data_IF_598977539576
#
_entry.id   IF_598977539576
#
_cell.length_a   1.000
_cell.length_b   1.000
_cell.length_c   1.000
_cell.angle_alpha   90.00
_cell.angle_beta   90.00
_cell.angle_gamma   90.00
#
_symmetry.space_group_name_H-M   'P 1'
#
loop_
_entity.id
_entity.type
_entity.pdbx_description
1 polymer ?
#
# COMPACT_ATOMS: atom_id res chain seq x y z
N UNK A 1 -36.04 13.49 9.27
CA UNK A 1 -35.28 12.83 10.44
C UNK A 1 -34.44 12.15 9.51
N UNK A 2 -32.89 12.07 9.84
CA UNK A 2 -32.04 12.04 9.57
C UNK A 2 -31.76 10.26 9.30
N UNK A 3 -31.82 9.52 7.92
CA UNK A 3 -31.10 8.05 8.12
C UNK A 3 -29.48 8.13 8.08
N UNK A 4 -29.25 8.17 9.27
CA UNK A 4 -28.12 8.25 10.36
C UNK A 4 -27.60 6.90 9.46
N UNK A 5 -26.31 6.76 8.37
CA UNK A 5 -25.73 5.89 7.87
C UNK A 5 -24.99 4.67 8.70
N UNK A 6 -26.32 3.38 8.68
CA UNK A 6 -26.38 2.51 9.13
C UNK A 6 -25.33 1.59 8.62
N UNK A 7 -24.12 1.38 9.29
CA UNK A 7 -23.15 0.21 8.85
C UNK A 7 -24.10 -0.91 8.12
N UNK A 8 -23.36 -1.73 7.11
CA UNK A 8 -24.08 -2.67 6.46
C UNK A 8 -23.36 -3.92 7.36
N UNK A 9 -23.88 -4.92 7.82
CA UNK A 9 -23.05 -6.23 8.02
C UNK A 9 -22.16 -6.38 7.40
N UNK A 10 -21.81 -6.42 6.45
CA UNK A 10 -21.01 -7.03 5.46
C UNK A 10 -19.68 -5.67 6.13
N UNK A 11 -19.84 -4.89 5.99
CA UNK A 11 -18.99 -3.66 6.12
C UNK A 11 -18.28 -3.70 8.09
N UNK A 12 -19.13 -4.01 8.61
CA UNK A 12 -18.88 -4.11 9.86
C UNK A 12 -18.25 -5.73 9.97
N UNK A 13 -18.20 -7.29 9.46
CA UNK A 13 -17.10 -7.92 8.87
C UNK A 13 -15.75 -7.38 8.31
N UNK A 14 -16.01 -6.65 7.48
CA UNK A 14 -14.52 -6.29 6.61
C UNK A 14 -13.94 -5.14 8.40
N UNK A 15 -14.17 -4.37 8.27
CA UNK A 15 -13.87 -3.42 9.38
C UNK A 15 -13.54 -4.26 11.15
N UNK A 16 -13.66 -5.47 10.85
CA UNK A 16 -13.80 -6.51 12.22
C UNK A 16 -12.39 -7.28 11.70
N UNK A 17 -12.50 -7.76 10.47
CA UNK A 17 -11.17 -8.30 10.12
C UNK A 17 -10.33 -7.55 9.41
N UNK A 18 -9.97 -6.05 9.52
CA UNK A 18 -9.12 -5.21 9.48
C UNK A 18 -8.74 -4.87 10.65
N UNK A 19 -9.35 -5.09 11.38
CA UNK A 19 -8.83 -4.60 13.01
C UNK A 19 -8.55 -6.24 13.77
N UNK A 20 -8.77 -6.89 13.38
CA UNK A 20 -8.03 -8.30 13.47
C UNK A 20 -7.01 -8.02 12.96
N UNK A 21 -6.60 -8.33 11.32
CA UNK A 21 -5.63 -8.15 10.95
C UNK A 21 -4.51 -7.32 11.90
N UNK A 22 -4.77 -6.47 12.26
CA UNK A 22 -3.69 -5.17 13.03
C UNK A 22 -3.18 -5.63 13.46
N UNK A 23 -3.92 -5.90 14.28
CA UNK A 23 -3.84 -6.92 16.08
C UNK A 23 -3.31 -8.13 16.33
N UNK A 24 -3.85 -8.68 15.46
CA UNK A 24 -3.34 -10.14 15.71
C UNK A 24 -2.83 -11.60 14.30
N UNK A 25 -2.41 -10.41 13.16
CA UNK A 25 -2.17 -11.03 11.89
C UNK A 25 -3.28 -11.97 11.56
N UNK A 26 -2.95 -13.38 11.33
CA UNK A 26 -3.67 -14.67 10.31
C UNK A 26 -4.39 -15.41 11.80
N UNK A 27 -3.40 -14.67 12.80
CA UNK A 27 -3.70 -15.67 14.08
C UNK A 27 -5.35 -15.90 14.23
N UNK A 28 -5.61 -16.84 14.70
CA UNK A 28 -7.16 -17.16 14.83
C UNK A 28 -8.10 -16.34 13.96
N UNK A 29 -7.99 -16.16 12.85
CA UNK A 29 -8.59 -15.61 11.61
C UNK A 29 -9.42 -16.65 11.28
N UNK A 30 -10.98 -15.96 11.34
CA UNK A 30 -12.02 -17.38 11.83
C UNK A 30 -13.36 -16.46 11.60
N UNK A 31 -14.16 -17.19 10.79
CA UNK A 31 -15.95 -16.43 10.71
C UNK A 31 -16.13 -16.33 12.27
N UNK A 32 -15.94 -17.47 13.50
CA UNK A 32 -16.05 -17.37 14.61
C UNK A 32 -15.96 -15.85 15.17
N UNK A 33 -14.42 -15.79 15.22
CA UNK A 33 -14.05 -14.82 15.89
C UNK A 33 -14.24 -13.22 15.15
N UNK A 34 -14.28 -13.09 13.98
CA UNK A 34 -14.88 -12.05 13.13
C UNK A 34 -16.42 -11.57 13.39
N UNK A 35 -17.09 -12.47 13.32
CA UNK A 35 -18.72 -12.34 13.57
C UNK A 35 -18.73 -11.91 15.29
N UNK A 36 -18.23 -12.50 15.95
CA UNK A 36 -18.11 -11.90 17.68
C UNK A 36 -17.52 -10.61 17.65
N UNK A 37 -16.52 -10.29 16.77
CA UNK A 37 -15.70 -9.04 17.06
C UNK A 37 -17.03 -7.68 16.42
N UNK A 38 -17.30 -8.12 14.84
CA UNK A 38 -18.60 -7.24 14.23
C UNK A 38 -19.79 -7.28 15.06
N UNK A 39 -20.34 -8.09 16.80
CA UNK A 39 -21.09 -8.07 17.24
C UNK A 39 -22.49 -8.61 16.31
N UNK A 40 -22.20 -9.74 15.44
CA UNK A 40 -22.79 -10.51 14.45
C UNK A 40 -23.62 -11.67 14.85
N UNK A 41 -24.31 -12.36 14.52
CA UNK A 41 -24.49 -14.15 14.38
C UNK A 41 -23.96 -14.40 13.50
N UNK A 42 -23.70 -15.96 13.95
CA UNK A 42 -22.65 -16.34 13.18
C UNK A 42 -22.65 -16.94 11.20
N UNK A 43 -24.67 -17.04 11.29
CA UNK A 43 -24.97 -17.13 9.74
C UNK A 43 -24.59 -15.98 8.95
N UNK A 44 -24.49 -14.88 9.97
CA UNK A 44 -24.59 -13.34 8.95
C UNK A 44 -23.40 -13.45 8.13
N UNK A 45 -22.24 -14.39 8.91
CA UNK A 45 -20.77 -14.43 7.94
C UNK A 45 -21.46 -14.86 6.49
N UNK A 46 -21.79 -16.36 6.58
CA UNK A 46 -21.95 -16.89 5.32
C UNK A 46 -22.98 -15.97 4.13
N UNK A 47 -23.94 -14.88 4.54
CA UNK A 47 -24.34 -14.13 4.07
C UNK A 47 -23.88 -13.39 2.98
N UNK A 48 -22.44 -13.10 3.19
CA UNK A 48 -21.58 -11.97 2.25
C UNK A 48 -20.47 -12.41 1.86
N UNK A 49 -19.51 -13.83 2.66
CA UNK A 49 -18.56 -14.48 2.50
C UNK A 49 -18.74 -15.62 2.31
N UNK A 50 -18.62 -16.52 1.61
CA UNK A 50 -17.84 -17.74 1.54
C UNK A 50 -16.65 -19.03 2.04
N UNK A 51 -16.01 -17.62 2.20
CA UNK A 51 -14.88 -18.42 3.04
C UNK A 51 -14.13 -17.41 4.12
N UNK A 52 -13.74 -17.39 4.64
CA UNK A 52 -12.54 -16.54 5.32
C UNK A 52 -11.26 -15.82 4.23
N UNK A 53 -10.89 -16.59 3.34
CA UNK A 53 -10.37 -15.55 2.45
C UNK A 53 -10.92 -15.04 1.68
N UNK A 54 -11.94 -14.94 1.62
CA UNK A 54 -13.22 -13.80 0.17
C UNK A 54 -13.09 -12.74 1.55
N UNK A 55 -13.45 -12.39 2.88
CA UNK A 55 -13.50 -11.48 3.79
C UNK A 55 -11.71 -10.99 3.93
N UNK A 56 -10.94 -11.86 3.95
CA UNK A 56 -9.38 -11.36 4.04
C UNK A 56 -8.89 -10.64 2.93
N UNK A 57 -9.26 -11.00 1.76
CA UNK A 57 -9.17 -10.06 0.45
C UNK A 57 -9.92 -8.86 0.77
N UNK A 58 -11.26 -8.98 1.23
CA UNK A 58 -11.94 -7.72 1.35
C UNK A 58 -11.09 -6.70 2.12
N UNK A 59 -10.44 -7.47 3.59
CA UNK A 59 -10.28 -6.44 4.36
C UNK A 59 -8.77 -6.06 3.97
N UNK A 60 -8.33 -6.68 2.98
CA UNK A 60 -6.96 -6.39 2.76
C UNK A 60 -6.81 -5.35 1.61
N UNK A 61 -7.81 -5.08 0.62
CA UNK A 61 -8.12 -4.21 -0.28
C UNK A 61 -8.59 -2.76 0.45
N UNK A 62 -9.08 -2.73 1.66
CA UNK A 62 -9.56 -2.02 2.26
C UNK A 62 -8.60 -1.24 2.97
N UNK A 63 -7.42 -2.22 3.61
CA UNK A 63 -5.93 -1.50 4.45
C UNK A 63 -5.26 -0.77 3.18
N UNK A 64 -5.34 -1.12 1.84
CA UNK A 64 -4.31 -0.66 0.60
C UNK A 64 -5.39 0.50 0.18
N UNK A 65 -6.36 0.18 0.39
CA UNK A 65 -7.69 1.96 0.10
C UNK A 65 -7.04 2.66 1.10
N UNK A 66 -7.28 2.77 2.17
CA UNK A 66 -7.12 3.28 3.23
C UNK A 66 -5.51 3.88 3.37
N UNK A 67 -4.93 2.94 3.31
CA UNK A 67 -3.37 3.48 3.44
C UNK A 67 -2.97 4.51 2.08
N UNK A 68 -3.51 4.00 0.96
CA UNK A 68 -3.00 4.72 -0.40
C UNK A 68 -3.83 6.85 -0.05
N UNK A 69 -4.97 6.76 0.35
CA UNK A 69 -5.70 7.61 0.83
C UNK A 69 -4.73 8.41 2.06
N UNK A 70 -4.11 8.17 2.58
CA UNK A 70 -3.83 8.73 3.67
C UNK A 70 -2.28 9.13 3.47
N UNK A 71 -1.48 8.57 2.60
CA UNK A 71 -0.55 8.96 2.04
C UNK A 71 -0.80 10.07 0.93
N UNK A 72 -1.51 9.84 0.47
CA UNK A 72 -1.52 10.92 -0.90
C UNK A 72 -2.05 12.18 0.17
N UNK A 73 -3.31 12.08 1.17
CA UNK A 73 -2.67 13.38 2.01
C UNK A 73 -2.00 14.12 2.46
N UNK A 74 -1.22 13.33 3.16
CA UNK A 74 -0.38 13.12 4.01
C UNK A 74 1.18 14.31 3.10
N UNK A 75 1.17 13.62 1.77
CA UNK A 75 2.30 14.28 1.01
C UNK A 75 1.87 15.84 -0.18
N UNK A 76 0.21 15.80 -0.05
CA UNK A 76 -0.07 17.27 -0.67
C UNK A 76 0.64 18.11 -0.30
N UNK A 77 1.03 18.33 0.62
CA UNK A 77 1.59 19.59 0.93
C UNK A 77 2.80 19.72 0.38
N UNK A 78 3.51 18.95 0.35
CA UNK A 78 5.29 18.57 -0.60
C UNK A 78 5.75 19.24 -1.32
N UNK A 79 5.95 20.16 -1.78
CA UNK A 79 6.36 21.37 -3.22
C UNK A 79 7.22 20.13 -3.84
N UNK A 80 8.16 19.47 -3.67
CA UNK A 80 8.75 18.61 -4.07
C UNK A 80 8.24 16.97 -4.43
N UNK A 81 7.57 17.38 -5.92
CA UNK A 81 6.22 16.13 -6.22
C UNK A 81 7.09 14.58 -6.87
N UNK A 82 8.27 14.60 -7.08
CA UNK A 82 9.37 13.93 -7.19
C UNK A 82 9.24 13.04 -5.70
N UNK A 83 9.80 14.05 -4.74
CA UNK A 83 10.09 13.31 -3.67
C UNK A 83 9.06 12.79 -3.30
N UNK A 84 7.65 13.62 -2.96
CA UNK A 84 6.57 12.81 -2.83
C UNK A 84 6.09 11.84 -3.32
N UNK A 85 6.54 11.37 -4.38
CA UNK A 85 5.80 10.01 -4.97
C UNK A 85 7.17 9.14 -4.81
N UNK A 86 8.67 9.51 -4.72
CA UNK A 86 9.38 8.37 -4.00
C UNK A 86 9.15 8.23 -2.23
N UNK A 87 8.45 8.87 -1.33
CA UNK A 87 8.28 8.79 -0.38
C UNK A 87 7.07 7.88 -0.44
N UNK A 88 6.00 8.26 -0.61
CA UNK A 88 4.94 7.43 -0.74
C UNK A 88 5.40 6.05 -1.03
N UNK A 89 6.56 5.72 -2.29
CA UNK A 89 7.20 4.28 -2.61
C UNK A 89 7.70 3.73 -1.25
N UNK A 90 8.25 4.96 -0.52
CA UNK A 90 9.45 4.20 0.79
C UNK A 90 8.29 3.82 1.89
N UNK A 91 7.20 4.76 2.38
CA UNK A 91 6.44 4.65 3.46
C UNK A 91 5.32 3.34 2.78
N UNK A 92 5.04 2.96 1.87
CA UNK A 92 4.29 1.59 1.46
C UNK A 92 5.24 0.66 2.02
N UNK A 93 6.43 0.24 1.38
CA UNK A 93 7.06 -0.85 1.65
C UNK A 93 7.26 -0.41 3.23
N UNK A 94 7.70 0.13 3.64
CA UNK A 94 8.09 0.14 5.54
C UNK A 94 6.32 -0.60 5.98
N UNK A 95 5.16 -0.02 5.53
CA UNK A 95 4.03 -0.76 5.97
C UNK A 95 4.16 -1.86 5.74
N UNK A 96 4.39 -2.70 4.38
CA UNK A 96 4.22 -3.69 4.22
C UNK A 96 5.15 -4.41 4.83
N UNK A 97 6.48 -4.13 5.29
CA UNK A 97 7.60 -4.85 6.10
C UNK A 97 6.93 -5.21 7.99
N UNK A 98 6.20 -4.25 7.87
CA UNK A 98 5.94 -4.60 9.54
C UNK A 98 4.33 -5.12 9.89
N UNK A 99 3.73 -5.66 8.77
CA UNK A 99 2.29 -6.16 8.53
C UNK A 99 2.43 -7.78 8.53
N UNK A 100 2.47 -8.36 8.97
CA UNK A 100 2.48 -10.12 8.71
C UNK A 100 1.41 -10.43 8.19
N UNK A 101 -0.32 -9.52 7.75
CA UNK A 101 -1.13 -9.79 7.24
C UNK A 101 -0.84 -9.41 5.52
N UNK A 102 -0.05 -8.36 5.34
CA UNK A 102 0.04 -8.38 3.95
C UNK A 102 1.06 -9.12 3.43
N UNK A 103 2.26 -10.08 4.01
CA UNK A 103 2.88 -11.14 3.76
C UNK A 103 2.38 -12.10 2.99
N UNK A 104 0.90 -12.41 3.09
CA UNK A 104 -0.42 -13.04 2.63
C UNK A 104 -0.35 -13.24 1.39
N UNK A 105 -0.22 -11.54 0.67
CA UNK A 105 -0.40 -11.58 -0.83
C UNK A 105 0.88 -11.22 -1.36
N UNK A 106 2.19 -11.99 -0.63
CA UNK A 106 3.55 -12.00 -1.03
C UNK A 106 3.45 -13.83 -1.86
N UNK A 107 2.42 -14.46 -1.35
CA UNK A 107 1.86 -16.39 -2.07
C UNK A 107 1.61 -15.89 -2.83
N UNK A 108 0.94 -14.73 -3.46
CA UNK A 108 0.25 -14.55 -4.87
C UNK A 108 0.51 -13.03 -5.12
N UNK A 109 1.46 -13.11 -5.69
CA UNK A 109 2.66 -11.89 -6.42
C UNK A 109 1.64 -11.14 -7.30
N UNK A 110 1.51 -11.36 -8.17
CA UNK A 110 0.21 -11.57 -9.62
C UNK A 110 -0.83 -10.25 -8.69
N UNK A 111 -1.66 -10.97 -7.73
CA UNK A 111 -2.86 -10.48 -6.81
C UNK A 111 -2.08 -9.28 -6.35
N UNK A 112 -0.95 -9.44 -5.75
CA UNK A 112 -1.03 -7.88 -4.94
C UNK A 112 -0.63 -6.86 -6.01
N UNK A 113 0.50 -7.00 -7.08
CA UNK A 113 0.40 -5.99 -8.29
C UNK A 113 -0.71 -5.55 -8.42
N UNK A 114 -1.90 -6.63 -9.00
CA UNK A 114 -3.15 -5.96 -9.97
C UNK A 114 -3.68 -5.37 -8.64
N UNK A 115 -4.04 -5.81 -7.44
CA UNK A 115 -4.80 -5.06 -6.67
C UNK A 115 -3.99 -3.52 -6.62
N UNK A 116 -2.61 -3.53 -6.12
CA UNK A 116 -1.85 -2.02 -5.42
C UNK A 116 -2.53 -1.72 -7.06
N UNK A 117 -2.01 -1.53 -7.93
CA UNK A 117 -2.01 -1.07 -9.28
C UNK A 117 -3.30 -0.10 -9.19
N UNK A 118 -4.36 -0.71 -9.69
CA UNK A 118 -5.82 -0.46 -9.10
C UNK A 118 -6.19 0.46 -8.20
N UNK A 119 -5.54 0.36 -6.87
CA UNK A 119 -6.35 1.50 -5.82
C UNK A 119 -5.19 2.50 -5.45
N UNK A 120 -4.13 2.27 -6.19
CA UNK A 120 -2.78 3.54 -5.81
C UNK A 120 -2.45 4.46 -7.14
N UNK A 121 -3.20 3.47 -8.44
CA UNK A 121 -2.58 3.80 -9.52
C UNK A 121 -2.46 5.93 -10.05
N UNK A 122 -3.98 5.95 -9.28
CA UNK A 122 -4.47 7.62 -9.67
C UNK A 122 -3.51 8.28 -9.08
N UNK A 123 -3.31 8.06 -7.67
CA UNK A 123 -2.37 9.10 -6.98
C UNK A 123 -1.38 9.25 -7.70
N UNK A 124 -0.31 8.13 -7.99
CA UNK A 124 0.87 7.79 -8.57
C UNK A 124 1.26 8.77 -9.72
N UNK A 125 -0.16 8.76 -10.17
CA UNK A 125 0.05 9.07 -11.89
C UNK A 125 -0.17 10.92 -11.46
N UNK A 126 -0.76 10.82 -10.47
CA UNK A 126 -0.79 12.80 -10.40
C UNK A 126 -0.03 13.25 -9.52
N UNK A 127 0.95 12.37 -8.75
CA UNK A 127 2.33 13.04 -8.53
C UNK A 127 3.28 13.16 -9.64
N UNK A 128 3.51 11.87 -10.43
CA UNK A 128 4.20 11.90 -11.27
C UNK A 128 4.16 13.10 -12.54
N UNK A 129 2.66 13.24 -12.76
CA UNK A 129 2.49 14.31 -13.45
C UNK A 129 2.78 15.86 -12.71
N UNK A 130 2.31 15.89 -11.52
CA UNK A 130 2.79 17.16 -10.84
C UNK A 130 4.55 17.58 -10.84
N UNK A 131 5.29 16.00 -11.05
CA UNK A 131 6.79 16.35 -10.82
C UNK A 131 6.65 16.64 -12.58
N UNK A 132 6.69 16.22 -13.56
CA UNK A 132 6.62 16.87 -14.85
C UNK A 132 6.07 18.05 -15.10
N UNK A 133 5.25 18.68 -14.40
CA UNK A 133 4.68 19.86 -14.74
C UNK A 133 5.69 20.92 -14.47
N UNK A 134 6.28 20.45 -13.07
CA UNK A 134 7.04 21.20 -12.30
C UNK A 134 8.84 21.18 -13.09
N UNK A 135 9.13 20.30 -13.85
CA UNK A 135 10.15 20.59 -14.44
C UNK A 135 10.97 19.54 -13.65
N UNK A 136 10.79 18.91 -12.76
CA UNK A 136 11.59 18.02 -11.95
C UNK A 136 11.40 16.34 -12.52
N UNK A 137 10.72 16.18 -13.63
CA UNK A 137 10.63 14.67 -14.86
C UNK A 137 10.45 15.35 -15.82
N UNK A 138 11.39 14.76 -16.91
CA UNK A 138 11.00 14.62 -18.51
C UNK A 138 9.55 14.12 -18.75
N UNK A 139 8.45 14.76 -19.91
CA UNK A 139 7.45 14.36 -19.80
C UNK A 139 7.37 12.67 -20.64
N UNK A 140 8.88 12.53 -21.22
CA UNK A 140 8.93 10.69 -22.01
C UNK A 140 8.12 9.76 -20.48
N UNK A 141 8.74 10.42 -18.73
CA UNK A 141 8.63 9.03 -17.85
C UNK A 141 6.61 8.85 -18.15
N UNK A 142 6.16 9.82 -18.41
CA UNK A 142 4.78 9.82 -18.77
C UNK A 142 3.88 9.15 -19.57
N UNK A 143 4.72 8.53 -20.63
CA UNK A 143 4.60 7.29 -21.87
C UNK A 143 4.02 6.49 -21.55
N UNK A 144 5.65 5.77 -20.97
CA UNK A 144 5.08 4.18 -20.47
C UNK A 144 4.98 4.15 -18.91
N UNK A 145 4.43 4.86 -18.03
CA UNK A 145 3.47 5.34 -16.52
C UNK A 145 3.07 4.18 -16.13
N UNK A 146 2.00 3.22 -16.90
CA UNK A 146 1.54 2.00 -16.69
C UNK A 146 2.60 1.19 -16.14
N UNK A 147 3.62 0.57 -17.63
CA UNK A 147 4.04 -0.29 -17.49
C UNK A 147 5.23 0.15 -16.23
N UNK A 148 5.72 0.94 -16.06
CA UNK A 148 6.82 1.93 -14.89
C UNK A 148 6.34 1.22 -13.58
N UNK A 149 5.20 1.57 -13.63
CA UNK A 149 4.43 1.51 -11.99
C UNK A 149 4.05 0.20 -11.86
N UNK A 150 4.33 -0.76 -12.27
CA UNK A 150 3.86 -2.04 -12.47
C UNK A 150 5.32 -2.69 -12.30
N UNK A 151 5.65 -2.28 -13.16
CA UNK A 151 7.66 -2.86 -12.35
C UNK A 151 8.22 -2.58 -11.22
N UNK A 152 7.91 -1.33 -10.69
CA UNK A 152 8.26 -0.91 -9.06
C UNK A 152 7.48 -1.48 -8.32
N UNK A 153 6.26 -2.19 -8.51
CA UNK A 153 5.41 -2.75 -7.69
C UNK A 153 6.34 -4.17 -7.72
N UNK A 154 6.06 -4.86 -8.82
CA UNK A 154 7.60 -6.36 -9.17
C UNK A 154 8.94 -5.83 -7.76
N UNK A 155 9.29 -5.23 -8.18
CA UNK A 155 10.56 -4.81 -7.24
C UNK A 155 10.09 -4.40 -5.49
N UNK A 156 8.85 -3.88 -5.39
CA UNK A 156 8.51 -4.28 -3.81
C UNK A 156 8.18 -5.38 -3.63
N UNK A 157 7.36 -6.29 -4.38
CA UNK A 157 7.41 -7.68 -4.13
C UNK A 157 8.66 -8.52 -3.38
N UNK A 158 9.41 -8.06 -4.42
CA UNK A 158 10.94 -8.90 -4.60
C UNK A 158 11.45 -8.71 -2.87
N UNK A 159 11.69 -7.07 -3.13
CA UNK A 159 11.85 -6.53 -1.45
C UNK A 159 11.62 -7.05 -0.17
N UNK A 160 10.12 -7.33 -0.47
CA UNK A 160 9.28 -7.81 1.00
C UNK A 160 10.12 -9.41 1.31
N UNK A 161 10.42 -10.21 -0.02
CA UNK A 161 10.68 -11.26 0.30
C UNK A 161 12.00 -11.72 0.48
N UNK A 162 12.74 -10.41 0.36
CA UNK A 162 14.38 -10.23 1.18
C UNK A 162 14.49 -9.82 2.76
N UNK A 163 13.03 -9.42 2.93
CA UNK A 163 12.87 -8.78 4.47
C UNK A 163 12.74 -10.66 5.06
N UNK A 164 11.84 -10.81 4.61
CA UNK A 164 11.81 -12.76 5.40
C UNK A 164 12.56 -13.55 5.39
N UNK A 165 13.68 -13.63 4.11
CA UNK A 165 14.90 -13.80 4.22
C UNK A 165 16.10 -13.29 5.59
N UNK A 166 15.52 -12.33 6.75
CA UNK A 166 16.16 -11.81 7.53
C UNK A 166 17.27 -10.23 7.23
N UNK A 167 17.17 -9.96 5.63
CA UNK A 167 17.45 -8.59 5.28
C UNK A 167 16.56 -7.40 6.13
N UNK A 168 17.62 -6.31 6.31
CA UNK A 168 17.20 -4.79 6.91
C UNK A 168 15.77 -4.26 6.05
N UNK A 169 15.23 -4.25 6.75
CA UNK A 169 13.87 -3.63 5.75
C UNK A 169 14.15 -2.18 5.32
N UNK A 170 14.45 -1.30 5.87
CA UNK A 170 15.05 0.08 6.42
C UNK A 170 15.91 0.01 4.70
N UNK A 171 17.25 -1.10 4.75
CA UNK A 171 18.63 -0.52 3.90
C UNK A 171 17.43 -1.55 2.44
N UNK A 172 16.26 -2.26 2.61
CA UNK A 172 15.62 -2.43 1.26
C UNK A 172 15.03 -1.49 0.80
N UNK A 173 14.37 -0.84 1.67
CA UNK A 173 13.75 0.44 0.85
C UNK A 173 14.49 1.38 0.31
N UNK A 174 15.38 1.66 0.91
CA UNK A 174 16.55 2.71 0.36
C UNK A 174 16.72 2.42 -0.66
N UNK A 175 17.20 0.62 -1.05
CA UNK A 175 17.84 0.58 -2.45
C UNK A 175 17.23 0.28 -3.34
N UNK A 176 15.65 -0.22 -3.08
CA UNK A 176 14.66 -0.02 -4.00
C UNK A 176 14.02 1.75 -4.48
N UNK A 177 14.27 2.68 -3.52
CA UNK A 177 14.29 4.11 -3.91
C UNK A 177 15.26 4.37 -5.05
N UNK A 178 16.29 3.94 -4.79
CA UNK A 178 17.93 4.69 -6.05
C UNK A 178 17.23 3.71 -7.17
N UNK A 179 16.72 2.13 -7.41
CA UNK A 179 16.48 1.51 -8.93
C UNK A 179 15.37 2.57 -9.22
N UNK A 180 14.18 3.09 -8.28
CA UNK A 180 12.76 3.43 -8.53
C UNK A 180 12.97 5.13 -9.22
N UNK A 181 14.11 5.67 -9.08
CA UNK A 181 14.69 7.24 -9.19
C UNK A 181 14.87 6.70 -10.54
N UNK A 182 14.01 7.95 -11.50
CA UNK A 182 14.45 8.11 -12.59
C UNK A 182 16.33 8.11 -13.25
N UNK A 183 16.34 7.54 -13.96
CA UNK A 183 17.67 8.19 -14.81
C UNK A 183 18.32 9.60 -15.20
N UNK A 184 17.10 10.02 -15.33
CA UNK A 184 17.22 11.74 -15.83
C UNK A 184 17.13 12.66 -14.80
N UNK A 185 17.04 12.10 -13.49
CA UNK A 185 16.73 12.90 -12.22
C UNK A 185 18.54 13.31 -12.08
N UNK A 186 19.34 14.27 -11.72
CA UNK A 186 20.67 14.12 -11.32
C UNK A 186 21.01 13.45 -10.15
N UNK A 187 22.41 13.13 -10.00
CA UNK A 187 22.98 12.46 -9.29
C UNK A 187 23.04 13.31 -7.79
N UNK A 188 22.86 14.61 -7.65
CA UNK A 188 22.76 15.54 -6.78
C UNK A 188 21.37 15.34 -6.14
N UNK A 189 20.44 15.32 -6.85
CA UNK A 189 19.10 15.58 -6.34
C UNK A 189 18.85 14.20 -6.15
N UNK A 190 19.33 13.16 -6.71
CA UNK A 190 18.73 11.40 -6.22
C UNK A 190 19.75 11.18 -4.67
N UNK A 191 20.39 12.13 -4.52
CA UNK A 191 21.52 11.64 -3.08
C UNK A 191 20.52 12.46 -2.31
N UNK A 192 20.11 13.95 -2.80
CA UNK A 192 18.95 14.87 -1.61
C UNK A 192 18.08 13.94 -1.10
N UNK A 193 17.03 13.35 -2.88
CA UNK A 193 16.33 12.39 -2.11
C UNK A 193 16.55 11.52 -0.88
N UNK A 194 17.41 10.55 -1.50
CA UNK A 194 18.22 9.65 -0.66
C UNK A 194 18.11 9.94 0.71
N UNK A 195 19.20 10.97 1.09
CA UNK A 195 19.36 11.92 2.44
C UNK A 195 17.99 12.04 3.18
N UNK A 196 17.01 12.37 2.40
CA UNK A 196 15.87 13.06 3.18
C UNK A 196 15.44 11.78 3.66
N UNK A 197 15.07 10.75 2.46
CA UNK A 197 14.07 9.25 3.26
C UNK A 197 14.89 8.92 4.64
N UNK A 198 16.05 8.89 4.53
CA UNK A 198 16.83 8.03 5.12
C UNK A 198 17.43 8.57 6.35
N UNK A 199 17.01 9.83 7.02
CA UNK A 199 17.20 10.29 7.90
C UNK A 199 15.55 11.05 8.66
N UNK A 200 14.42 10.96 7.88
CA UNK A 200 13.29 10.64 8.10
C UNK A 200 12.55 9.86 9.31
N UNK A 201 12.04 10.33 10.40
CA UNK A 201 11.33 9.28 11.16
C UNK A 201 10.21 8.58 10.93
N UNK A 202 9.80 7.51 10.46
CA UNK A 202 8.57 7.14 9.68
C UNK A 202 7.83 6.30 10.99
#
# INVERSE_FOLDING_TARGET
MSDINKISSKDKLIEAAVNHLNREGLNNFTATSLTRSANLGYGTFYKYFSSTEDVLESAIKKNVADWSTLISASNKSEPDRLLAFLETVYKTFLQFSNNASMRWLLEKPNYFVEIYYDLTRHHAFEDVKSAVINGQLSSEYLKNFETKFKLHLWQICGGLSMVDEGYNYKDIALELIKLIIPTEVSKEKANEIYEILKNRDY
#
